data_IF_930923539442
#
_entry.id   IF_930923539442
#
_cell.length_a   1.000
_cell.length_b   1.000
_cell.length_c   1.000
_cell.angle_alpha   90.00
_cell.angle_beta   90.00
_cell.angle_gamma   90.00
#
_symmetry.space_group_name_H-M   'P 1'
#
loop_
_entity.id
_entity.type
_entity.pdbx_description
1 polymer ?
#
# COMPACT_ATOMS: atom_id res chain seq x y z
N UNK A 1 -6.25 29.89 -4.49
CA UNK A 1 -6.32 30.43 -5.84
C UNK A 1 -8.06 31.00 -5.57
N UNK A 2 -8.34 32.51 -6.20
CA UNK A 2 -9.12 33.28 -6.04
C UNK A 2 -10.76 32.53 -6.92
N UNK A 3 -11.31 32.69 -6.69
CA UNK A 3 -12.83 32.21 -7.44
C UNK A 3 -13.89 33.23 -7.14
N UNK A 4 -14.23 34.59 -8.33
CA UNK A 4 -15.44 34.90 -8.30
C UNK A 4 -16.43 33.92 -8.17
N UNK A 5 -17.40 35.14 -7.66
CA UNK A 5 -18.45 34.34 -7.16
C UNK A 5 -19.38 35.80 -7.58
N UNK A 6 -20.79 34.98 -8.00
CA UNK A 6 -21.80 36.23 -9.10
C UNK A 6 -21.43 37.48 -7.72
N UNK A 7 -21.41 38.42 -7.79
CA UNK A 7 -21.75 39.67 -6.93
C UNK A 7 -20.87 40.38 -6.36
N UNK A 8 -19.15 40.29 -7.10
CA UNK A 8 -18.09 40.69 -6.23
C UNK A 8 -17.72 39.89 -5.22
N UNK A 9 -18.29 39.44 -4.62
CA UNK A 9 -17.53 38.02 -3.71
C UNK A 9 -16.42 37.37 -4.16
N UNK A 10 -15.20 37.43 -3.53
CA UNK A 10 -14.35 36.56 -3.97
C UNK A 10 -14.10 35.30 -2.73
N UNK A 11 -14.16 34.01 -3.17
CA UNK A 11 -14.04 32.98 -2.28
C UNK A 11 -12.46 32.49 -2.29
N UNK A 12 -12.04 32.12 -1.70
CA UNK A 12 -10.57 31.71 -1.46
C UNK A 12 -10.42 30.28 -1.28
N UNK A 13 -9.78 29.20 -2.29
CA UNK A 13 -9.50 27.99 -1.95
C UNK A 13 -7.84 28.30 -1.85
N UNK A 14 -7.73 27.55 -0.32
CA UNK A 14 -6.04 27.03 -0.27
C UNK A 14 -5.65 26.17 -1.08
N UNK A 15 -4.40 26.23 -0.99
CA UNK A 15 -3.63 25.02 -2.13
C UNK A 15 -3.75 23.78 -1.56
N UNK A 16 -4.03 23.43 0.00
CA UNK A 16 -4.44 22.17 0.34
C UNK A 16 -5.94 21.63 -0.21
N UNK A 17 -6.39 22.37 0.22
CA UNK A 17 -8.50 22.27 -0.56
C UNK A 17 -8.36 22.36 -2.05
N UNK A 18 -7.35 21.89 -2.70
CA UNK A 18 -7.86 21.36 -3.70
C UNK A 18 -8.19 20.19 -4.33
N UNK A 19 -6.60 19.41 -3.45
CA UNK A 19 -6.41 18.10 -4.37
C UNK A 19 -6.26 16.85 -3.31
N UNK A 20 -7.18 15.81 -2.88
CA UNK A 20 -6.20 14.68 -2.12
C UNK A 20 -5.27 14.28 -2.79
N UNK A 21 -4.71 13.83 -3.94
CA UNK A 21 -4.07 13.21 -4.24
C UNK A 21 -2.87 13.94 -4.78
N UNK A 22 -2.70 14.97 -5.59
CA UNK A 22 -1.93 15.59 -5.60
C UNK A 22 -1.32 16.85 -4.91
N UNK A 23 0.02 16.89 -4.35
CA UNK A 23 0.68 17.97 -3.84
C UNK A 23 0.54 19.36 -4.95
N UNK A 24 -0.29 19.66 -4.78
CA UNK A 24 -0.23 21.10 -6.05
C UNK A 24 1.03 21.56 -5.26
N UNK A 25 1.84 22.96 -6.12
CA UNK A 25 2.75 23.56 -6.16
C UNK A 25 2.21 24.69 -6.03
N UNK A 26 1.87 25.17 -7.44
CA UNK A 26 0.67 26.43 -7.70
C UNK A 26 -0.64 25.64 -8.77
N UNK A 27 -1.55 26.39 -7.76
CA UNK A 27 -2.82 26.40 -8.46
C UNK A 27 -2.62 26.52 -10.24
N UNK A 28 -2.30 27.11 -10.79
CA UNK A 28 -2.16 27.24 -12.15
C UNK A 28 -1.55 25.99 -12.70
N UNK A 29 -1.05 25.09 -12.63
CA UNK A 29 -1.00 23.71 -12.49
C UNK A 29 -2.06 23.09 -13.18
N UNK A 30 -3.51 22.99 -12.39
CA UNK A 30 -4.63 22.73 -12.69
C UNK A 30 -5.69 23.41 -13.44
N UNK A 31 -5.33 24.79 -13.31
CA UNK A 31 -6.79 25.78 -13.60
C UNK A 31 -6.24 26.69 -13.99
N UNK A 32 -6.66 27.89 -14.93
CA UNK A 32 -6.38 28.31 -15.67
C UNK A 32 -7.38 29.68 -15.51
N UNK A 33 -6.89 30.86 -15.48
CA UNK A 33 -8.01 31.72 -14.82
C UNK A 33 -9.23 31.98 -16.34
N UNK A 34 -10.24 32.24 -15.60
CA UNK A 34 -11.55 31.76 -16.39
C UNK A 34 -12.15 30.79 -16.49
N UNK A 35 -11.57 29.60 -16.04
CA UNK A 35 -11.94 28.31 -15.59
C UNK A 35 -13.45 28.05 -14.71
N UNK A 36 -14.37 27.38 -14.97
CA UNK A 36 -15.60 26.88 -14.23
C UNK A 36 -15.33 26.33 -13.31
N UNK A 37 -15.33 26.28 -12.01
CA UNK A 37 -15.08 25.13 -11.28
C UNK A 37 -16.02 25.44 -9.83
N UNK A 38 -16.62 23.53 -9.76
CA UNK A 38 -17.33 24.06 -8.66
C UNK A 38 -16.48 23.84 -6.95
N UNK A 39 -17.31 24.41 -5.78
CA UNK A 39 -16.57 23.94 -4.94
C UNK A 39 -17.54 24.21 -3.79
N UNK A 40 -16.97 23.50 -2.69
CA UNK A 40 -18.18 23.73 -1.75
C UNK A 40 -17.70 24.94 -0.40
N UNK A 41 -18.84 25.03 -0.07
CA UNK A 41 -18.00 26.85 0.71
C UNK A 41 -18.08 25.79 2.72
N UNK A 42 -16.73 26.28 2.97
CA UNK A 42 -16.18 25.32 4.13
C UNK A 42 -16.54 26.47 5.28
N UNK A 43 -16.04 28.08 5.16
CA UNK A 43 -16.60 28.86 6.04
C UNK A 43 -16.60 30.11 5.48
N UNK A 44 -17.31 30.79 5.96
CA UNK A 44 -18.01 32.27 6.31
C UNK A 44 -17.21 33.01 6.73
N UNK A 45 -16.16 33.89 6.39
CA UNK A 45 -15.57 35.04 7.51
C UNK A 45 -16.42 36.02 7.29
N UNK A 46 -17.52 36.76 7.70
CA UNK A 46 -18.34 37.95 7.65
C UNK A 46 -17.60 38.89 7.64
N UNK A 47 -16.35 39.10 9.12
CA UNK A 47 -15.29 40.20 8.92
C UNK A 47 -14.92 40.76 7.47
N UNK A 48 -14.42 39.70 6.94
CA UNK A 48 -13.59 40.20 5.79
C UNK A 48 -14.50 39.49 4.22
N UNK A 49 -15.50 39.33 4.42
CA UNK A 49 -16.10 39.02 3.39
C UNK A 49 -15.54 38.03 2.61
N UNK A 50 -15.15 37.21 2.95
CA UNK A 50 -14.47 36.06 2.54
C UNK A 50 -14.83 34.74 3.06
N UNK A 51 -15.04 33.40 0.88
CA UNK A 51 -15.51 32.41 1.44
C UNK A 51 -14.12 31.81 1.57
N UNK A 52 -14.36 30.56 2.74
CA UNK A 52 -13.28 29.59 2.37
C UNK A 52 -13.58 28.49 1.64
N UNK A 53 -13.07 28.07 0.05
CA UNK A 53 -13.93 27.01 -0.37
C UNK A 53 -12.82 26.13 -0.63
N UNK A 54 -14.11 25.18 -0.51
CA UNK A 54 -12.72 23.62 -0.89
C UNK A 54 -13.31 23.18 -2.36
N UNK A 55 -12.32 22.50 -2.96
CA UNK A 55 -12.56 21.68 -4.65
C UNK A 55 -12.10 20.26 -4.04
N UNK A 56 -11.65 19.42 -2.97
CA UNK A 56 -11.17 18.57 -2.58
C UNK A 56 -12.44 17.50 -2.01
N UNK A 57 -13.44 18.70 -1.40
CA UNK A 57 -14.49 17.81 -0.90
C UNK A 57 -15.57 17.14 -1.48
N UNK A 58 -15.75 17.63 -2.61
CA UNK A 58 -16.35 17.39 -3.72
C UNK A 58 -16.11 16.15 -4.09
N UNK A 59 -15.15 15.29 -4.02
CA UNK A 59 -14.43 14.31 -4.70
C UNK A 59 -14.63 13.49 -2.67
N UNK A 60 -14.93 11.97 -2.94
CA UNK A 60 -14.75 11.51 -1.65
C UNK A 60 -12.94 11.10 -1.24
N UNK A 61 -12.84 11.44 -0.41
CA UNK A 61 -11.33 10.85 0.03
C UNK A 61 -10.66 9.61 0.00
N UNK A 62 -10.02 9.34 -1.05
CA UNK A 62 -9.24 8.17 -1.51
C UNK A 62 -9.05 7.49 0.02
N UNK A 63 -8.49 8.05 0.69
CA UNK A 63 -7.70 7.55 1.87
C UNK A 63 -8.66 6.69 3.03
N UNK A 64 -9.75 6.78 2.84
CA UNK A 64 -10.98 6.70 3.76
C UNK A 64 -11.39 5.38 3.37
N UNK A 65 -11.62 4.94 2.52
CA UNK A 65 -11.69 3.67 1.75
C UNK A 65 -10.12 2.79 1.65
N UNK A 66 -9.27 3.17 1.32
CA UNK A 66 -7.98 2.34 1.37
C UNK A 66 -7.87 1.74 2.61
N UNK A 67 -7.84 1.92 4.00
CA UNK A 67 -8.27 0.79 4.52
C UNK A 67 -9.15 -0.36 4.54
N UNK A 68 -10.21 -0.07 4.10
CA UNK A 68 -11.18 -1.02 3.65
C UNK A 68 -10.56 -2.05 2.83
N UNK A 69 -9.95 -1.28 1.24
CA UNK A 69 -9.89 -2.09 0.47
C UNK A 69 -7.95 -2.65 0.55
N UNK A 70 -7.27 -2.29 1.68
CA UNK A 70 -5.79 -2.64 1.81
C UNK A 70 -5.54 -3.01 3.10
N UNK A 71 -6.30 -4.44 3.06
CA UNK A 71 -6.32 -5.22 4.49
C UNK A 71 -4.82 -5.21 5.09
N UNK A 72 -4.61 -5.39 6.01
CA UNK A 72 -3.40 -5.53 6.42
C UNK A 72 -2.59 -7.20 6.44
N UNK A 73 -1.66 -7.59 5.69
CA UNK A 73 -1.29 -9.52 5.55
C UNK A 73 -1.73 -9.33 3.98
N UNK A 74 -2.44 -8.47 3.14
CA UNK A 74 -2.62 -8.70 1.78
C UNK A 74 -1.65 -8.45 0.95
N UNK A 75 -1.49 -9.30 0.23
CA UNK A 75 -0.33 -8.75 -1.02
C UNK A 75 -1.11 -8.07 -2.13
N UNK A 76 -0.37 -7.33 -2.85
CA UNK A 76 -0.26 -5.69 -3.38
C UNK A 76 0.93 -5.89 -4.19
N UNK A 77 0.30 -5.41 -5.68
CA UNK A 77 1.33 -5.33 -6.77
C UNK A 77 1.47 -3.47 -6.78
N UNK A 78 2.57 -2.92 -6.93
CA UNK A 78 2.49 -1.66 -7.26
C UNK A 78 4.26 -1.27 -8.41
N UNK A 79 4.23 -0.06 -8.90
CA UNK A 79 4.89 0.39 -9.44
C UNK A 79 5.94 1.50 -8.36
N UNK A 80 7.80 1.14 -8.62
CA UNK A 80 8.40 1.72 -8.09
C UNK A 80 8.36 3.25 -8.34
N UNK A 81 7.76 4.30 -7.68
CA UNK A 81 7.85 5.74 -8.12
C UNK A 81 9.60 6.43 -7.91
N UNK A 82 10.13 5.72 -6.87
CA UNK A 82 11.62 6.55 -5.91
C UNK A 82 12.37 5.62 -5.09
N UNK A 83 13.40 5.25 -5.36
CA UNK A 83 14.02 4.73 -4.69
C UNK A 83 15.11 6.31 -3.48
N UNK A 84 15.04 5.34 -2.39
CA UNK A 84 15.87 6.40 -1.46
C UNK A 84 16.86 5.60 -0.90
N UNK A 85 17.68 5.62 0.48
CA UNK A 85 18.74 5.40 0.86
C UNK A 85 18.10 4.58 2.44
N UNK A 86 16.84 4.90 2.82
CA UNK A 86 15.68 4.14 3.73
C UNK A 86 14.72 3.79 3.14
N UNK A 87 14.26 3.62 2.26
CA UNK A 87 13.45 2.44 1.35
C UNK A 87 12.70 2.74 0.02
N UNK A 88 12.14 1.77 -0.52
CA UNK A 88 11.50 2.25 -2.13
C UNK A 88 9.48 3.07 -1.44
N UNK A 89 9.73 3.73 -2.58
CA UNK A 89 8.12 4.31 -2.52
C UNK A 89 7.70 3.95 -3.87
N UNK A 90 6.52 3.13 -3.86
CA UNK A 90 5.51 1.86 -4.62
C UNK A 90 4.31 2.40 -5.01
N UNK A 91 4.11 3.13 -6.47
CA UNK A 91 2.42 3.82 -6.68
C UNK A 91 1.63 2.52 -6.73
N UNK A 92 0.35 2.84 -6.09
CA UNK A 92 -0.40 1.36 -5.99
C UNK A 92 -1.60 1.83 -6.68
N UNK A 93 -2.22 3.27 -6.51
CA UNK A 93 -3.22 3.79 -7.61
C UNK A 93 -2.89 4.85 -7.23
N UNK A 94 -3.11 5.45 -8.66
CA UNK A 94 -3.15 7.08 -8.30
C UNK A 94 -3.50 8.01 -6.95
N UNK A 95 -2.10 8.27 -6.83
CA UNK A 95 -2.20 9.15 -5.17
C UNK A 95 -2.34 8.49 -4.29
N UNK A 96 -2.38 7.09 -4.12
CA UNK A 96 -1.75 5.86 -3.14
C UNK A 96 -0.50 5.82 -3.25
N UNK A 97 0.59 6.04 -2.16
CA UNK A 97 1.71 5.67 -2.43
C UNK A 97 1.58 4.71 -0.97
N UNK A 98 2.73 3.64 -1.19
CA UNK A 98 3.30 2.60 -0.08
C UNK A 98 4.88 2.87 -0.09
N UNK A 99 5.11 2.60 1.06
CA UNK A 99 6.53 2.67 1.14
C UNK A 99 7.05 1.27 2.05
N UNK A 100 7.82 0.63 1.31
CA UNK A 100 8.55 -0.57 1.83
C UNK A 100 10.18 0.14 2.58
N UNK A 101 9.94 -0.39 3.72
CA UNK A 101 11.70 0.30 4.50
C UNK A 101 12.33 -0.86 4.55
N UNK A 102 14.11 -0.10 3.84
CA UNK A 102 15.00 -1.09 3.55
C UNK A 102 15.07 -1.94 4.40
N UNK A 103 14.91 -2.23 5.57
CA UNK A 103 14.43 -3.47 6.54
C UNK A 103 14.21 -4.15 5.97
N UNK A 104 12.59 -4.27 5.70
CA UNK A 104 11.79 -4.79 4.81
C UNK A 104 12.09 -5.00 3.31
N UNK A 105 13.14 -4.89 2.95
CA UNK A 105 13.10 -5.26 1.31
C UNK A 105 13.43 -6.67 1.06
N UNK A 106 14.67 -6.87 2.28
CA UNK A 106 14.99 -8.18 2.02
C UNK A 106 15.78 -9.20 3.43
N UNK A 107 15.82 -10.04 3.90
CA UNK A 107 16.24 -10.83 4.85
C UNK A 107 17.28 -10.59 5.02
N UNK A 108 18.31 -10.38 3.91
CA UNK A 108 19.62 -9.67 4.40
C UNK A 108 19.45 -8.22 4.51
N UNK A 109 20.67 -8.02 5.12
CA UNK A 109 20.78 -6.35 5.42
C UNK A 109 21.68 -5.76 4.17
N UNK A 110 20.25 -4.93 3.58
CA UNK A 110 20.83 -4.33 2.28
C UNK A 110 20.98 -2.85 3.21
N UNK A 111 22.36 -2.38 2.74
CA UNK A 111 22.05 -1.00 3.29
C UNK A 111 21.43 0.46 2.14
N UNK A 112 21.56 0.20 0.90
CA UNK A 112 21.03 0.68 -0.30
C UNK A 112 20.06 0.07 -0.82
N UNK A 113 18.98 0.38 -1.12
CA UNK A 113 17.93 -0.03 -2.45
C UNK A 113 19.03 0.30 -3.89
N UNK A 114 19.15 1.16 -4.02
CA UNK A 114 19.75 1.64 -5.25
C UNK A 114 20.81 0.96 -5.55
N UNK A 115 20.38 0.59 -6.73
CA UNK A 115 20.94 -0.78 -7.65
C UNK A 115 20.77 -2.48 -7.67
N UNK A 116 19.75 -2.36 -6.90
CA UNK A 116 18.86 -4.18 -6.71
C UNK A 116 17.73 -3.43 -7.79
N UNK A 117 16.98 -2.56 -7.36
CA UNK A 117 15.54 -1.79 -8.15
C UNK A 117 15.73 -0.66 -9.04
N UNK A 118 15.00 -0.87 -9.64
CA UNK A 118 14.90 0.09 -11.23
C UNK A 118 13.54 0.87 -10.53
N UNK A 119 13.41 2.36 -11.10
CA UNK A 119 12.25 3.15 -11.22
C UNK A 119 11.29 2.66 -12.44
N UNK A 120 9.67 2.25 -12.15
CA UNK A 120 8.87 2.08 -13.04
C UNK A 120 9.31 0.51 -12.95
N UNK A 121 9.92 -0.31 -12.13
CA UNK A 121 9.44 -1.49 -12.03
C UNK A 121 8.25 -2.24 -10.88
N UNK A 122 7.78 -3.51 -11.48
CA UNK A 122 6.63 -3.68 -11.23
C UNK A 122 6.53 -4.43 -9.90
N UNK A 123 6.79 -4.20 -8.36
CA UNK A 123 6.86 -5.05 -7.63
C UNK A 123 5.65 -5.39 -6.67
N UNK A 124 5.49 -6.63 -6.66
CA UNK A 124 4.66 -7.35 -5.13
C UNK A 124 5.38 -7.33 -3.71
N UNK A 125 4.36 -6.51 -2.61
CA UNK A 125 4.76 -6.44 -1.33
C UNK A 125 3.33 -6.86 -0.22
N UNK A 126 3.70 -7.04 0.55
CA UNK A 126 2.43 -7.36 1.80
C UNK A 126 2.50 -5.95 2.49
N UNK A 127 1.16 -5.90 2.70
CA UNK A 127 0.80 -4.90 3.66
C UNK A 127 0.63 -5.05 4.98
N UNK A 128 1.53 -3.83 5.71
CA UNK A 128 2.13 -4.23 6.65
C UNK A 128 1.17 -3.06 8.17
N UNK A 129 1.17 -2.04 7.75
CA UNK A 129 -0.02 -1.18 8.44
C UNK A 129 0.26 -0.38 7.29
N UNK A 130 -1.09 0.65 7.62
CA UNK A 130 -2.05 1.72 6.80
C UNK A 130 -1.94 2.65 7.93
N UNK A 131 -1.13 4.02 7.42
CA UNK A 131 -1.45 5.24 8.30
C UNK A 131 -2.14 6.04 7.27
N UNK A 132 -3.36 6.66 7.57
CA UNK A 132 -4.24 7.24 6.96
C UNK A 132 -4.10 8.70 7.24
N UNK A 133 -3.64 8.91 8.24
CA UNK A 133 -3.09 10.24 8.83
C UNK A 133 -2.21 11.07 7.73
N UNK A 134 -1.04 10.27 7.69
CA UNK A 134 0.42 10.58 7.15
C UNK A 134 0.09 10.21 5.44
N UNK A 135 -0.93 9.68 5.66
CA UNK A 135 -1.61 9.11 4.03
C UNK A 135 -0.05 8.06 3.10
N UNK A 136 0.22 7.07 3.84
CA UNK A 136 0.98 6.27 3.47
C UNK A 136 0.88 4.63 3.63
N UNK A 137 1.06 3.92 3.16
CA UNK A 137 0.79 2.25 3.43
C UNK A 137 2.17 1.86 3.48
N UNK A 138 2.83 1.21 4.94
CA UNK A 138 3.83 0.68 4.95
C UNK A 138 3.78 -0.82 4.43
N UNK A 139 4.66 -1.70 3.70
CA UNK A 139 5.05 -2.22 3.14
C UNK A 139 6.14 -3.34 2.98
N UNK A 140 5.94 -4.79 3.20
CA UNK A 140 7.09 -5.46 2.91
C UNK A 140 6.99 -6.40 2.15
N UNK A 141 8.37 -6.85 1.73
CA UNK A 141 8.37 -7.63 0.58
C UNK A 141 9.16 -8.95 1.07
N UNK A 142 9.79 -8.80 2.12
CA UNK A 142 10.46 -9.66 3.03
C UNK A 142 9.70 -10.45 3.68
N UNK A 143 8.56 -9.93 4.05
CA UNK A 143 7.53 -11.02 4.68
C UNK A 143 6.22 -12.14 3.56
N UNK A 144 6.65 -11.54 2.16
CA UNK A 144 6.13 -12.47 1.35
C UNK A 144 6.92 -13.24 0.72
N UNK A 145 8.41 -13.23 0.77
CA UNK A 145 9.20 -14.03 0.72
C UNK A 145 9.31 -15.41 1.89
N UNK A 146 8.67 -15.10 3.36
CA UNK A 146 9.35 -15.37 3.95
C UNK A 146 7.79 -16.79 4.37
N UNK A 147 6.61 -16.03 3.98
CA UNK A 147 5.61 -17.11 3.64
C UNK A 147 5.61 -18.04 2.73
N UNK A 148 6.15 -17.26 1.54
CA UNK A 148 5.83 -18.02 0.33
C UNK A 148 6.87 -19.65 0.88
N UNK A 149 8.26 -19.35 1.58
CA UNK A 149 9.53 -20.46 1.78
C UNK A 149 8.71 -21.82 2.72
N UNK A 150 7.77 -20.81 3.93
CA UNK A 150 7.24 -21.74 5.03
C UNK A 150 5.92 -22.19 4.12
N UNK A 151 5.27 -21.73 2.97
CA UNK A 151 4.44 -22.71 2.53
C UNK A 151 4.85 -23.56 1.82
N UNK A 152 6.30 -23.47 0.69
CA UNK A 152 6.56 -24.13 -0.03
C UNK A 152 7.47 -25.57 0.94
N UNK A 153 7.90 -25.17 2.46
CA UNK A 153 8.27 -26.03 3.33
C UNK A 153 6.99 -27.04 3.71
N UNK A 154 5.99 -26.55 4.01
CA UNK A 154 4.89 -27.31 4.66
C UNK A 154 4.38 -28.00 3.90
N UNK A 155 4.42 -27.49 2.07
CA UNK A 155 4.06 -28.57 1.16
C UNK A 155 4.92 -29.48 1.42
N UNK A 156 5.72 -29.46 1.40
CA UNK A 156 7.35 -30.88 0.98
C UNK A 156 7.05 -31.43 2.26
N UNK A 157 6.79 -31.01 3.44
CA UNK A 157 6.36 -32.09 4.78
C UNK A 157 5.66 -32.40 4.60
N UNK A 158 4.18 -32.29 4.11
CA UNK A 158 2.59 -32.65 3.70
C UNK A 158 3.13 -33.56 2.69
N UNK A 159 3.83 -33.50 1.86
CA UNK A 159 3.67 -34.50 0.65
C UNK A 159 4.88 -35.58 1.00
N UNK A 160 5.53 -35.44 2.06
CA UNK A 160 6.80 -36.64 2.97
C UNK A 160 6.42 -37.64 3.13
N UNK A 161 4.64 -36.82 3.68
CA UNK A 161 4.40 -38.28 5.19
C UNK A 161 3.82 -39.05 4.80
N UNK A 162 3.58 -39.88 3.38
CA UNK A 162 3.28 -41.35 2.98
C UNK A 162 4.61 -42.14 3.17
N UNK A 163 5.31 -42.02 3.70
CA UNK A 163 6.75 -43.01 3.73
C UNK A 163 6.74 -43.84 5.30
N UNK A 164 6.33 -43.44 6.27
CA UNK A 164 6.24 -44.02 7.95
C UNK A 164 5.70 -44.95 8.08
N UNK A 165 4.06 -45.03 7.24
CA UNK A 165 3.14 -45.72 8.11
C UNK A 165 3.19 -47.16 7.44
N UNK A 166 4.38 -47.40 6.28
CA UNK A 166 4.63 -48.73 5.78
C UNK A 166 5.60 -49.37 6.10
N UNK A 167 6.64 -48.98 7.05
CA UNK A 167 7.87 -49.45 7.41
C UNK A 167 7.25 -50.22 9.21
N UNK A 168 5.95 -49.45 9.50
CA UNK A 168 5.99 -49.81 11.06
C UNK A 168 4.71 -50.87 11.00
N UNK A 169 3.96 -51.13 9.61
CA UNK A 169 3.09 -52.22 9.12
C UNK A 169 3.88 -53.33 9.19
N UNK A 170 5.19 -53.01 8.10
CA UNK A 170 6.39 -54.50 7.72
C UNK A 170 6.54 -54.93 8.99
N UNK A 171 7.08 -54.04 9.71
CA UNK A 171 7.67 -54.91 10.71
C UNK A 171 6.47 -54.92 12.06
N UNK A 172 5.36 -54.64 12.32
CA UNK A 172 4.63 -55.91 12.93
C UNK A 172 4.05 -57.01 11.94
N UNK A 173 4.22 -57.07 10.86
CA UNK A 173 3.15 -58.41 10.58
C UNK A 173 4.71 -59.36 10.34
N UNK A 174 5.84 -58.88 9.65
CA UNK A 174 6.68 -59.65 10.47
C UNK A 174 7.38 -60.45 11.38
N UNK A 175 7.07 -59.63 12.53
CA UNK A 175 7.01 -60.21 14.15
C UNK A 175 6.12 -60.93 14.56
N UNK A 176 4.90 -60.73 13.60
CA UNK A 176 4.09 -61.53 13.88
C UNK A 176 3.77 -62.86 13.25
N UNK A 177 4.18 -63.04 12.12
CA UNK A 177 4.91 -64.00 11.51
C UNK A 177 6.04 -65.17 12.31
N UNK A 178 6.94 -64.59 12.92
CA UNK A 178 8.04 -65.19 14.16
C UNK A 178 7.83 -65.44 15.38
N UNK A 179 6.27 -64.85 15.52
CA UNK A 179 5.89 -65.62 17.03
C UNK A 179 4.95 -66.34 17.03
N UNK A 180 4.60 -66.89 15.86
CA UNK A 180 3.32 -67.85 15.15
C UNK A 180 4.09 -69.15 14.94
N UNK A 181 5.81 -69.28 14.59
CA UNK A 181 6.62 -70.80 14.32
C UNK A 181 7.15 -71.28 15.23
N UNK A 182 6.70 -71.09 16.88
CA UNK A 182 6.71 -71.65 17.90
C UNK A 182 5.97 -72.54 18.62
#
# INVERSE_FOLDING_TARGET
>A
LFIGIDEGIDGLVHISDISWIKRIKHPSELYKKGDVIQAIVLDIEKENERFSLGIKQLQDDPWKTVAERYEVGKEITGTITNLTDFGIFIELEEGIEGLVHVSEISKEKIKTPVGQYNIGEVITAKVMNINSDERRIGLSIKRMEMEDEQSLLNDYVNNMRPATSSFGEILRENLQEKLNED
#
